data_IF_603738130072
#
_entry.id   IF_603738130072
#
_cell.length_a   1.000
_cell.length_b   1.000
_cell.length_c   1.000
_cell.angle_alpha   90.00
_cell.angle_beta   90.00
_cell.angle_gamma   90.00
#
_symmetry.space_group_name_H-M   'P 1'
#
loop_
_entity.id
_entity.type
_entity.pdbx_description
1 polymer ?
2 polymer ?
3 non-polymer ?
4 water ?
#
# COMPACT_ATOMS: atom_id res chain seq x y z
N UNK A 1 19.34 18.43 -10.34
CA UNK A 1 18.52 17.54 -11.19
C UNK A 1 17.11 17.37 -10.64
N UNK A 2 16.20 16.96 -11.53
CA UNK A 2 14.83 16.61 -11.18
C UNK A 2 14.48 15.38 -12.02
N UNK A 3 14.67 14.19 -11.42
CA UNK A 3 14.64 12.96 -12.20
C UNK A 3 13.25 12.36 -12.19
N UNK A 4 12.24 13.20 -12.25
CA UNK A 4 10.86 12.76 -12.40
C UNK A 4 10.40 12.94 -13.85
N UNK A 5 9.90 11.88 -14.52
CA UNK A 5 9.52 12.01 -15.93
C UNK A 5 8.31 12.90 -16.18
N UNK A 6 7.61 13.36 -15.14
CA UNK A 6 6.61 14.40 -15.37
C UNK A 6 7.27 15.71 -15.80
N UNK A 7 8.58 15.82 -15.64
CA UNK A 7 9.34 16.98 -16.07
C UNK A 7 9.66 16.88 -17.56
N UNK A 8 9.87 18.03 -18.21
CA UNK A 8 10.30 17.97 -19.61
C UNK A 8 11.67 17.35 -19.75
N UNK A 9 12.54 17.56 -18.76
CA UNK A 9 13.87 16.98 -18.76
C UNK A 9 14.33 16.84 -17.33
N UNK A 10 15.28 15.96 -17.05
CA UNK A 10 15.83 15.83 -15.70
C UNK A 10 16.79 16.95 -15.33
N UNK A 11 17.08 17.87 -16.24
CA UNK A 11 18.09 18.91 -15.99
C UNK A 11 17.43 20.19 -15.51
N UNK A 12 18.06 20.82 -14.52
CA UNK A 12 17.55 22.01 -13.85
C UNK A 12 18.57 23.13 -14.04
N UNK A 13 18.11 24.27 -14.52
CA UNK A 13 18.99 25.43 -14.64
C UNK A 13 19.44 25.87 -13.25
N UNK A 14 20.74 25.83 -12.95
CA UNK A 14 21.19 26.19 -11.60
C UNK A 14 20.99 27.65 -11.25
N UNK A 15 20.71 28.53 -12.22
CA UNK A 15 20.43 29.93 -11.90
C UNK A 15 18.99 30.16 -11.43
N UNK A 16 18.13 29.17 -11.59
CA UNK A 16 16.75 29.32 -11.18
C UNK A 16 16.60 29.10 -9.68
N UNK A 17 15.68 29.84 -9.08
CA UNK A 17 15.32 29.64 -7.69
C UNK A 17 14.53 28.34 -7.56
N UNK A 18 14.56 27.75 -6.36
CA UNK A 18 13.68 26.62 -6.09
C UNK A 18 12.24 26.94 -6.40
N UNK A 19 11.83 28.19 -6.17
CA UNK A 19 10.46 28.61 -6.45
C UNK A 19 10.18 28.57 -7.95
N UNK A 20 11.09 29.12 -8.77
CA UNK A 20 10.91 29.10 -10.21
C UNK A 20 10.95 27.67 -10.75
N UNK A 21 11.85 26.85 -10.23
CA UNK A 21 11.91 25.45 -10.66
C UNK A 21 10.57 24.77 -10.44
N UNK A 22 9.97 24.99 -9.27
CA UNK A 22 8.72 24.33 -8.95
C UNK A 22 7.57 24.85 -9.81
N UNK A 23 7.52 26.17 -10.04
CA UNK A 23 6.42 26.69 -10.84
C UNK A 23 6.49 26.19 -12.28
N UNK A 24 7.69 26.04 -12.82
CA UNK A 24 7.82 25.48 -14.15
C UNK A 24 7.45 23.98 -14.17
N UNK A 25 7.95 23.23 -13.19
CA UNK A 25 7.57 21.83 -13.04
C UNK A 25 6.06 21.68 -12.90
N UNK A 26 5.44 22.56 -12.10
CA UNK A 26 4.00 22.53 -11.91
C UNK A 26 3.25 22.77 -13.21
N UNK A 27 3.79 23.60 -14.10
CA UNK A 27 3.18 23.80 -15.42
C UNK A 27 3.21 22.52 -16.23
N UNK A 28 4.22 21.69 -16.00
CA UNK A 28 4.34 20.44 -16.73
C UNK A 28 3.38 19.39 -16.19
N UNK A 29 3.31 19.24 -14.86
CA UNK A 29 2.53 18.12 -14.34
C UNK A 29 1.06 18.45 -14.14
N UNK A 30 0.69 19.74 -14.08
CA UNK A 30 -0.70 20.08 -13.81
C UNK A 30 -1.69 19.60 -14.88
N UNK A 31 -1.42 19.67 -16.19
CA UNK A 31 -2.36 19.06 -17.15
C UNK A 31 -2.67 17.61 -16.85
N UNK A 32 -1.66 16.84 -16.44
CA UNK A 32 -1.90 15.43 -16.14
C UNK A 32 -2.82 15.28 -14.94
N UNK A 33 -2.61 16.10 -13.90
CA UNK A 33 -3.49 16.00 -12.74
C UNK A 33 -4.92 16.30 -13.13
N UNK A 34 -5.14 17.38 -13.89
CA UNK A 34 -6.50 17.75 -14.25
C UNK A 34 -7.17 16.65 -15.05
N UNK A 35 -6.41 15.94 -15.90
CA UNK A 35 -7.00 14.84 -16.66
C UNK A 35 -7.40 13.68 -15.75
N UNK A 36 -6.69 13.46 -14.65
CA UNK A 36 -7.17 12.50 -13.66
C UNK A 36 -8.51 12.95 -13.10
N UNK A 37 -8.63 14.23 -12.75
CA UNK A 37 -9.89 14.70 -12.18
C UNK A 37 -11.02 14.53 -13.20
N UNK A 38 -10.75 14.87 -14.46
CA UNK A 38 -11.76 14.72 -15.51
C UNK A 38 -12.11 13.26 -15.72
N UNK A 39 -11.12 12.38 -15.63
CA UNK A 39 -11.38 10.94 -15.64
C UNK A 39 -12.25 10.54 -14.46
N UNK A 40 -11.99 11.09 -13.27
CA UNK A 40 -12.78 10.73 -12.10
C UNK A 40 -14.24 11.11 -12.29
N UNK A 41 -14.51 12.27 -12.88
CA UNK A 41 -15.89 12.70 -13.08
C UNK A 41 -16.66 11.80 -14.03
N UNK A 42 -15.97 11.07 -14.90
CA UNK A 42 -16.63 10.14 -15.80
C UNK A 42 -16.83 8.76 -15.19
N UNK A 43 -16.43 8.54 -13.95
CA UNK A 43 -16.66 7.25 -13.31
C UNK A 43 -18.08 7.25 -12.76
N UNK A 44 -18.95 6.33 -13.18
CA UNK A 44 -20.32 6.28 -12.64
C UNK A 44 -20.29 6.12 -11.12
N UNK A 45 -20.97 7.03 -10.44
CA UNK A 45 -21.08 7.01 -9.01
C UNK A 45 -20.07 7.87 -8.28
N UNK A 46 -19.00 8.29 -8.97
CA UNK A 46 -17.98 9.10 -8.29
C UNK A 46 -18.55 10.43 -7.83
N UNK A 47 -19.25 11.14 -8.71
CA UNK A 47 -19.79 12.46 -8.35
C UNK A 47 -20.91 12.38 -7.33
N UNK A 48 -21.42 11.18 -7.06
CA UNK A 48 -22.41 10.98 -5.99
C UNK A 48 -21.77 10.91 -4.61
N UNK A 49 -20.45 10.87 -4.53
CA UNK A 49 -19.80 10.91 -3.22
C UNK A 49 -19.77 12.34 -2.70
N UNK A 50 -19.67 12.48 -1.38
CA UNK A 50 -19.46 13.80 -0.80
C UNK A 50 -18.25 14.46 -1.45
N UNK A 51 -18.27 15.79 -1.51
CA UNK A 51 -17.15 16.51 -2.10
C UNK A 51 -15.87 16.22 -1.35
N UNK A 52 -15.96 16.11 -0.03
CA UNK A 52 -14.78 15.82 0.78
C UNK A 52 -14.16 14.48 0.35
N UNK A 53 -14.98 13.43 0.21
CA UNK A 53 -14.44 12.13 -0.18
C UNK A 53 -13.92 12.13 -1.61
N UNK A 54 -14.58 12.87 -2.50
CA UNK A 54 -14.04 13.05 -3.85
C UNK A 54 -12.63 13.65 -3.81
N UNK A 55 -12.48 14.75 -3.09
CA UNK A 55 -11.17 15.41 -3.02
C UNK A 55 -10.16 14.49 -2.36
N UNK A 56 -10.58 13.78 -1.31
CA UNK A 56 -9.65 12.91 -0.60
C UNK A 56 -9.20 11.73 -1.45
N UNK A 57 -10.13 11.10 -2.17
CA UNK A 57 -9.75 9.98 -3.04
C UNK A 57 -8.77 10.43 -4.09
N UNK A 58 -8.99 11.62 -4.65
CA UNK A 58 -8.11 12.15 -5.67
C UNK A 58 -6.76 12.56 -5.08
N UNK A 59 -6.76 13.14 -3.87
CA UNK A 59 -5.49 13.45 -3.24
C UNK A 59 -4.66 12.19 -3.03
N UNK A 60 -5.31 11.13 -2.57
CA UNK A 60 -4.62 9.88 -2.27
C UNK A 60 -4.31 9.09 -3.52
N UNK A 61 -5.15 9.20 -4.57
CA UNK A 61 -5.08 8.29 -5.69
C UNK A 61 -4.49 8.85 -6.97
N UNK A 62 -4.35 10.17 -7.09
CA UNK A 62 -3.89 10.75 -8.36
C UNK A 62 -2.55 10.16 -8.81
N UNK A 63 -1.60 10.03 -7.89
CA UNK A 63 -0.31 9.46 -8.27
C UNK A 63 -0.47 8.05 -8.83
N UNK A 64 -1.27 7.22 -8.16
CA UNK A 64 -1.36 5.83 -8.58
C UNK A 64 -2.06 5.71 -9.93
N UNK A 65 -3.07 6.55 -10.16
CA UNK A 65 -3.70 6.61 -11.48
C UNK A 65 -2.67 6.98 -12.54
N UNK A 66 -1.90 8.04 -12.28
CA UNK A 66 -0.87 8.47 -13.24
C UNK A 66 0.21 7.41 -13.42
N UNK A 67 0.61 6.73 -12.33
CA UNK A 67 1.57 5.64 -12.49
C UNK A 67 1.06 4.60 -13.50
N UNK A 68 -0.22 4.22 -13.38
CA UNK A 68 -0.77 3.25 -14.33
C UNK A 68 -0.80 3.85 -15.73
N UNK A 69 -1.31 5.08 -15.84
CA UNK A 69 -1.47 5.71 -17.16
C UNK A 69 -0.12 5.90 -17.85
N UNK A 70 0.92 6.25 -17.08
CA UNK A 70 2.23 6.52 -17.67
C UNK A 70 3.21 5.36 -17.48
N UNK A 71 2.71 4.16 -17.19
CA UNK A 71 3.64 3.03 -17.06
C UNK A 71 4.40 2.79 -18.35
N UNK A 72 3.84 3.16 -19.49
CA UNK A 72 4.54 2.91 -20.74
C UNK A 72 5.65 3.92 -20.99
N UNK A 73 5.84 4.90 -20.09
CA UNK A 73 7.05 5.72 -20.15
C UNK A 73 8.28 4.91 -19.82
N UNK A 74 8.13 3.82 -19.06
CA UNK A 74 9.25 2.99 -18.62
C UNK A 74 9.34 1.83 -19.61
N UNK A 75 10.35 1.89 -20.48
CA UNK A 75 10.63 0.82 -21.44
C UNK A 75 11.55 -0.17 -20.75
N UNK A 76 10.96 -1.27 -20.25
CA UNK A 76 11.72 -2.26 -19.51
C UNK A 76 12.77 -2.97 -20.35
N UNK A 77 12.62 -2.96 -21.69
CA UNK A 77 13.57 -3.67 -22.55
C UNK A 77 14.84 -2.85 -22.77
N UNK A 78 14.71 -1.61 -23.26
CA UNK A 78 15.87 -0.75 -23.42
C UNK A 78 16.24 -0.01 -22.14
N UNK A 79 15.48 -0.20 -21.05
CA UNK A 79 15.75 0.47 -19.78
C UNK A 79 15.90 1.98 -19.96
N UNK A 80 14.91 2.57 -20.62
CA UNK A 80 14.81 4.01 -20.79
C UNK A 80 13.55 4.52 -20.11
N UNK A 81 13.59 5.78 -19.70
CA UNK A 81 12.39 6.50 -19.23
C UNK A 81 12.14 7.64 -20.18
N UNK A 82 10.89 7.79 -20.62
CA UNK A 82 10.51 8.88 -21.49
C UNK A 82 10.02 10.06 -20.64
N UNK A 83 10.70 11.20 -20.76
CA UNK A 83 10.30 12.40 -20.05
C UNK A 83 9.27 13.15 -20.90
N UNK A 84 8.71 14.22 -20.32
CA UNK A 84 7.55 14.86 -20.94
C UNK A 84 7.89 15.46 -22.30
N UNK A 85 9.16 15.81 -22.54
CA UNK A 85 9.56 16.32 -23.84
C UNK A 85 9.47 15.26 -24.93
N UNK A 86 9.37 13.98 -24.57
CA UNK A 86 9.52 12.89 -25.49
C UNK A 86 10.92 12.30 -25.52
N UNK A 87 11.92 13.01 -25.01
CA UNK A 87 13.27 12.47 -25.03
C UNK A 87 13.38 11.32 -24.04
N UNK A 88 14.13 10.29 -24.40
CA UNK A 88 14.32 9.12 -23.56
C UNK A 88 15.66 9.23 -22.84
N UNK A 89 15.70 8.68 -21.63
CA UNK A 89 16.90 8.74 -20.80
C UNK A 89 17.17 7.36 -20.25
N UNK A 90 18.42 6.94 -20.29
CA UNK A 90 18.81 5.64 -19.77
C UNK A 90 18.76 5.61 -18.23
N UNK A 91 18.47 4.42 -17.70
CA UNK A 91 18.42 4.21 -16.26
C UNK A 91 19.77 4.51 -15.64
N UNK A 92 20.85 4.17 -16.35
CA UNK A 92 22.20 4.47 -15.89
C UNK A 92 22.39 5.96 -15.68
N UNK A 93 22.05 6.75 -16.69
CA UNK A 93 22.19 8.20 -16.57
C UNK A 93 21.27 8.75 -15.49
N UNK A 94 20.05 8.21 -15.37
CA UNK A 94 19.16 8.74 -14.33
C UNK A 94 19.65 8.34 -12.94
N UNK A 95 20.18 7.11 -12.80
CA UNK A 95 20.79 6.75 -11.53
C UNK A 95 21.96 7.67 -11.21
N UNK A 96 22.74 8.04 -12.23
CA UNK A 96 23.84 8.98 -12.01
C UNK A 96 23.32 10.37 -11.61
N UNK A 97 22.10 10.71 -12.01
CA UNK A 97 21.51 11.98 -11.61
C UNK A 97 20.75 11.90 -10.29
N UNK A 98 20.83 10.78 -9.57
CA UNK A 98 20.18 10.68 -8.28
C UNK A 98 19.00 9.73 -8.19
N UNK A 99 18.61 9.06 -9.27
CA UNK A 99 17.54 8.08 -9.15
C UNK A 99 18.05 6.85 -8.41
N UNK A 100 17.11 6.08 -7.87
CA UNK A 100 17.51 4.96 -7.04
C UNK A 100 16.54 3.80 -7.08
N UNK A 101 16.23 3.25 -5.91
CA UNK A 101 15.39 2.05 -5.85
C UNK A 101 13.99 2.33 -6.36
N UNK A 102 13.48 3.56 -6.17
CA UNK A 102 12.12 3.85 -6.63
C UNK A 102 12.02 3.68 -8.15
N UNK A 103 12.93 4.30 -8.89
CA UNK A 103 12.95 4.10 -10.34
C UNK A 103 12.98 2.62 -10.70
N UNK A 104 13.84 1.84 -10.02
CA UNK A 104 13.92 0.40 -10.30
C UNK A 104 12.58 -0.28 -10.07
N UNK A 105 11.92 0.06 -8.97
CA UNK A 105 10.61 -0.49 -8.66
C UNK A 105 9.57 -0.10 -9.71
N UNK A 106 9.70 1.08 -10.31
CA UNK A 106 8.73 1.49 -11.34
C UNK A 106 8.95 0.74 -12.65
N UNK A 107 10.21 0.44 -12.99
CA UNK A 107 10.47 -0.45 -14.12
C UNK A 107 9.85 -1.83 -13.90
N UNK A 108 10.01 -2.38 -12.70
CA UNK A 108 9.45 -3.71 -12.41
C UNK A 108 7.92 -3.69 -12.50
N UNK A 109 7.29 -2.67 -11.94
CA UNK A 109 5.84 -2.51 -12.03
C UNK A 109 5.39 -2.41 -13.48
N UNK A 110 6.05 -1.56 -14.26
CA UNK A 110 5.67 -1.34 -15.64
C UNK A 110 5.83 -2.61 -16.49
N UNK A 111 6.92 -3.34 -16.27
CA UNK A 111 7.16 -4.59 -16.98
C UNK A 111 6.04 -5.59 -16.68
N UNK A 112 5.68 -5.75 -15.41
CA UNK A 112 4.66 -6.74 -15.03
C UNK A 112 3.27 -6.31 -15.50
N UNK A 113 2.96 -5.01 -15.45
CA UNK A 113 1.67 -4.55 -15.94
C UNK A 113 1.53 -4.77 -17.44
N UNK A 114 2.58 -4.44 -18.19
CA UNK A 114 2.59 -4.64 -19.64
C UNK A 114 2.49 -6.11 -20.01
N UNK A 115 3.07 -7.01 -19.21
CA UNK A 115 3.00 -8.44 -19.52
C UNK A 115 1.56 -8.95 -19.48
N UNK A 116 0.68 -8.30 -18.71
CA UNK A 116 -0.70 -8.75 -18.64
C UNK A 116 -1.46 -8.53 -19.95
N UNK A 117 -0.93 -7.69 -20.84
CA UNK A 117 -1.51 -7.40 -22.14
C UNK A 117 -2.99 -7.00 -22.03
N UNK A 118 -3.24 -5.99 -21.22
CA UNK A 118 -4.60 -5.50 -21.09
C UNK A 118 -4.99 -4.70 -22.33
N UNK A 119 -6.27 -4.76 -22.66
CA UNK A 119 -6.79 -3.90 -23.72
C UNK A 119 -7.02 -2.50 -23.19
N UNK A 120 -7.26 -1.57 -24.12
CA UNK A 120 -7.55 -0.19 -23.75
C UNK A 120 -8.74 -0.10 -22.79
N UNK A 121 -9.82 -0.83 -23.07
CA UNK A 121 -10.97 -0.74 -22.18
C UNK A 121 -10.66 -1.36 -20.81
N UNK A 122 -9.90 -2.46 -20.79
CA UNK A 122 -9.53 -3.04 -19.50
C UNK A 122 -8.62 -2.10 -18.72
N UNK A 123 -7.68 -1.47 -19.42
CA UNK A 123 -6.77 -0.53 -18.76
C UNK A 123 -7.53 0.65 -18.17
N UNK A 124 -8.51 1.19 -18.91
CA UNK A 124 -9.33 2.26 -18.35
C UNK A 124 -10.07 1.79 -17.11
N UNK A 125 -10.71 0.62 -17.19
CA UNK A 125 -11.47 0.11 -16.05
C UNK A 125 -10.57 -0.18 -14.86
N UNK A 126 -9.40 -0.77 -15.10
CA UNK A 126 -8.43 -0.93 -14.03
C UNK A 126 -8.05 0.42 -13.43
N UNK A 127 -7.87 1.44 -14.28
CA UNK A 127 -7.52 2.77 -13.78
C UNK A 127 -8.59 3.33 -12.85
N UNK A 128 -9.88 3.17 -13.21
CA UNK A 128 -10.96 3.54 -12.30
C UNK A 128 -10.90 2.75 -10.99
N UNK A 129 -10.67 1.44 -11.07
CA UNK A 129 -10.51 0.63 -9.87
C UNK A 129 -9.40 1.18 -8.99
N UNK A 130 -8.26 1.56 -9.60
CA UNK A 130 -7.14 2.10 -8.81
C UNK A 130 -7.58 3.34 -8.05
N UNK A 131 -8.31 4.23 -8.72
CA UNK A 131 -8.67 5.50 -8.10
C UNK A 131 -9.59 5.27 -6.92
N UNK A 132 -10.61 4.43 -7.09
CA UNK A 132 -11.57 4.23 -6.02
C UNK A 132 -11.06 3.27 -4.97
N UNK A 133 -9.87 2.69 -5.18
CA UNK A 133 -9.19 1.86 -4.18
C UNK A 133 -8.17 2.64 -3.37
N UNK A 134 -8.08 3.95 -3.57
CA UNK A 134 -7.04 4.74 -2.91
C UNK A 134 -7.23 4.72 -1.40
N UNK A 135 -6.14 4.98 -0.69
CA UNK A 135 -6.15 5.03 0.78
C UNK A 135 -7.42 5.70 1.28
N UNK A 136 -8.09 5.01 2.19
CA UNK A 136 -9.40 5.41 2.71
C UNK A 136 -9.31 6.20 4.01
N UNK A 137 -8.10 6.47 4.53
CA UNK A 137 -8.00 7.02 5.88
C UNK A 137 -8.71 8.37 5.97
N UNK A 138 -8.65 9.17 4.92
CA UNK A 138 -9.35 10.45 4.99
C UNK A 138 -10.83 10.42 4.67
N UNK A 139 -11.44 9.26 4.46
CA UNK A 139 -12.78 9.19 3.89
C UNK A 139 -13.82 9.22 5.00
N UNK A 140 -14.90 9.95 4.77
CA UNK A 140 -15.94 10.11 5.79
C UNK A 140 -17.13 9.17 5.59
N UNK A 141 -17.38 8.69 4.38
CA UNK A 141 -18.41 7.68 4.13
C UNK A 141 -17.76 6.51 3.39
N UNK A 142 -17.08 5.64 4.16
CA UNK A 142 -16.30 4.58 3.52
C UNK A 142 -17.20 3.57 2.81
N UNK A 143 -18.45 3.43 3.26
CA UNK A 143 -19.39 2.50 2.63
C UNK A 143 -19.67 2.88 1.18
N UNK A 144 -19.81 4.18 0.92
CA UNK A 144 -20.07 4.65 -0.43
C UNK A 144 -18.86 4.39 -1.33
N UNK A 145 -17.65 4.56 -0.78
CA UNK A 145 -16.44 4.28 -1.56
C UNK A 145 -16.30 2.79 -1.79
N UNK A 146 -16.59 1.99 -0.74
CA UNK A 146 -16.54 0.54 -0.89
C UNK A 146 -17.51 0.06 -1.95
N UNK A 147 -18.68 0.69 -2.05
CA UNK A 147 -19.68 0.23 -3.03
C UNK A 147 -19.26 0.56 -4.45
N UNK A 148 -18.66 1.74 -4.65
CA UNK A 148 -18.07 2.07 -5.94
C UNK A 148 -17.00 1.07 -6.33
N UNK A 149 -16.08 0.78 -5.41
CA UNK A 149 -15.01 -0.17 -5.70
C UNK A 149 -15.58 -1.54 -6.03
N UNK A 150 -16.56 -1.99 -5.25
CA UNK A 150 -17.17 -3.29 -5.52
C UNK A 150 -17.78 -3.35 -6.92
N UNK A 151 -18.51 -2.30 -7.31
CA UNK A 151 -19.12 -2.26 -8.63
C UNK A 151 -18.08 -2.34 -9.75
N UNK A 152 -17.06 -1.49 -9.68
CA UNK A 152 -16.03 -1.48 -10.72
C UNK A 152 -15.23 -2.77 -10.73
N UNK A 153 -14.91 -3.32 -9.55
CA UNK A 153 -14.12 -4.53 -9.47
C UNK A 153 -14.84 -5.70 -10.13
N UNK A 154 -16.15 -5.84 -9.89
CA UNK A 154 -16.88 -6.90 -10.55
C UNK A 154 -16.95 -6.65 -12.06
N UNK A 155 -17.14 -5.40 -12.47
CA UNK A 155 -17.10 -5.09 -13.90
C UNK A 155 -15.75 -5.46 -14.51
N UNK A 156 -14.66 -5.20 -13.79
CA UNK A 156 -13.32 -5.55 -14.28
C UNK A 156 -13.14 -7.08 -14.31
N UNK A 157 -13.64 -7.77 -13.30
CA UNK A 157 -13.48 -9.22 -13.24
C UNK A 157 -14.19 -9.90 -14.40
N UNK A 158 -15.43 -9.48 -14.68
CA UNK A 158 -16.15 -10.07 -15.81
C UNK A 158 -15.49 -9.75 -17.13
N UNK A 159 -15.01 -8.52 -17.29
CA UNK A 159 -14.28 -8.14 -18.51
C UNK A 159 -13.05 -9.02 -18.71
N UNK A 160 -12.24 -9.19 -17.67
CA UNK A 160 -11.05 -10.04 -17.79
C UNK A 160 -11.44 -11.49 -18.07
N UNK A 161 -12.48 -11.98 -17.39
CA UNK A 161 -12.90 -13.36 -17.59
C UNK A 161 -13.38 -13.57 -19.04
N UNK A 162 -14.06 -12.57 -19.60
CA UNK A 162 -14.57 -12.73 -20.95
C UNK A 162 -13.45 -12.68 -22.00
N UNK A 163 -12.39 -11.91 -21.76
CA UNK A 163 -11.40 -11.60 -22.78
C UNK A 163 -10.06 -12.34 -22.64
N UNK A 164 -9.72 -12.88 -21.47
CA UNK A 164 -8.34 -13.35 -21.34
C UNK A 164 -8.29 -14.85 -21.10
N UNK A 165 -7.36 -15.55 -21.75
CA UNK A 165 -6.97 -16.88 -21.26
C UNK A 165 -6.42 -16.77 -19.84
N UNK A 166 -6.46 -17.89 -19.12
CA UNK A 166 -6.06 -17.97 -17.71
C UNK A 166 -6.54 -16.73 -16.95
N UNK A 167 -7.82 -16.42 -17.13
CA UNK A 167 -8.42 -15.18 -16.62
C UNK A 167 -8.22 -15.02 -15.12
N UNK A 168 -8.46 -16.08 -14.34
CA UNK A 168 -8.34 -15.96 -12.90
C UNK A 168 -6.93 -15.52 -12.49
N UNK A 169 -5.92 -15.99 -13.22
CA UNK A 169 -4.55 -15.62 -12.87
C UNK A 169 -4.23 -14.20 -13.31
N UNK A 170 -4.74 -13.77 -14.47
CA UNK A 170 -4.61 -12.39 -14.90
C UNK A 170 -5.28 -11.46 -13.89
N UNK A 171 -6.51 -11.78 -13.51
CA UNK A 171 -7.23 -10.96 -12.56
C UNK A 171 -6.50 -10.88 -11.22
N UNK A 172 -5.96 -12.01 -10.73
CA UNK A 172 -5.21 -11.98 -9.48
C UNK A 172 -3.99 -11.07 -9.60
N UNK A 173 -3.25 -11.21 -10.71
CA UNK A 173 -2.07 -10.40 -10.91
C UNK A 173 -2.43 -8.93 -11.02
N UNK A 174 -3.60 -8.62 -11.57
CA UNK A 174 -4.04 -7.22 -11.64
C UNK A 174 -4.30 -6.67 -10.25
N UNK A 175 -4.92 -7.47 -9.38
CA UNK A 175 -5.22 -6.98 -8.03
C UNK A 175 -3.96 -6.87 -7.18
N UNK A 176 -2.95 -7.71 -7.46
CA UNK A 176 -1.68 -7.58 -6.75
C UNK A 176 -0.92 -6.32 -7.14
N UNK A 177 -1.31 -5.65 -8.23
CA UNK A 177 -0.72 -4.35 -8.55
C UNK A 177 -1.13 -3.29 -7.55
N UNK A 178 -2.30 -3.46 -6.91
CA UNK A 178 -2.79 -2.42 -6.00
C UNK A 178 -1.85 -2.17 -4.82
N UNK A 179 -1.41 -3.19 -4.06
CA UNK A 179 -0.44 -2.88 -2.98
C UNK A 179 0.89 -2.42 -3.52
N UNK A 180 1.31 -2.96 -4.66
CA UNK A 180 2.51 -2.46 -5.32
C UNK A 180 2.42 -0.96 -5.57
N UNK A 181 1.30 -0.53 -6.14
CA UNK A 181 1.07 0.89 -6.38
C UNK A 181 1.06 1.68 -5.08
N UNK A 182 0.48 1.11 -4.02
CA UNK A 182 0.45 1.81 -2.74
C UNK A 182 1.87 2.06 -2.22
N UNK A 183 2.78 1.09 -2.44
CA UNK A 183 4.15 1.27 -1.99
C UNK A 183 4.88 2.30 -2.85
N UNK A 184 4.70 2.21 -4.17
CA UNK A 184 5.29 3.20 -5.06
C UNK A 184 4.88 4.60 -4.66
N UNK A 185 3.59 4.77 -4.34
CA UNK A 185 3.05 6.05 -3.91
C UNK A 185 3.73 6.54 -2.64
N UNK A 186 3.87 5.66 -1.65
CA UNK A 186 4.45 6.03 -0.37
C UNK A 186 5.90 6.48 -0.55
N UNK A 187 6.70 5.72 -1.30
CA UNK A 187 8.09 6.07 -1.54
C UNK A 187 8.21 7.35 -2.36
N UNK A 188 7.42 7.43 -3.42
CA UNK A 188 7.45 8.62 -4.27
C UNK A 188 7.10 9.88 -3.50
N UNK A 189 6.07 9.81 -2.64
CA UNK A 189 5.70 10.99 -1.85
C UNK A 189 6.85 11.46 -0.96
N UNK A 190 7.58 10.52 -0.37
CA UNK A 190 8.75 10.89 0.43
C UNK A 190 9.81 11.59 -0.41
N UNK A 191 10.06 11.09 -1.63
CA UNK A 191 11.00 11.75 -2.53
C UNK A 191 10.52 13.13 -2.95
N UNK A 192 9.22 13.23 -3.27
CA UNK A 192 8.60 14.50 -3.65
C UNK A 192 8.82 15.55 -2.56
N UNK A 193 8.49 15.19 -1.32
CA UNK A 193 8.63 16.13 -0.22
C UNK A 193 10.10 16.47 0.05
N UNK A 194 11.00 15.50 -0.11
CA UNK A 194 12.42 15.75 0.06
C UNK A 194 12.90 16.81 -0.92
N UNK A 195 12.42 16.74 -2.17
CA UNK A 195 12.74 17.76 -3.15
C UNK A 195 12.13 19.09 -2.77
N UNK A 196 10.97 19.07 -2.09
CA UNK A 196 10.24 20.23 -1.54
C UNK A 196 9.38 20.89 -2.60
N UNK B 1 0.96 10.48 25.68
CA UNK B 1 0.37 9.14 25.65
C UNK B 1 1.02 8.25 24.58
N UNK B 2 0.75 6.94 24.68
CA UNK B 2 1.29 5.91 23.77
C UNK B 2 0.10 5.06 23.33
N UNK B 3 -0.66 5.55 22.34
CA UNK B 3 -1.98 4.98 22.04
C UNK B 3 -1.81 3.77 21.13
N UNK B 4 -0.72 3.03 21.30
CA UNK B 4 -0.60 1.82 20.51
C UNK B 4 -0.96 0.60 21.35
N UNK B 5 -1.91 -0.24 20.91
CA UNK B 5 -2.29 -1.40 21.73
C UNK B 5 -1.19 -2.45 21.90
N UNK B 6 -0.02 -2.28 21.27
CA UNK B 6 1.09 -3.15 21.62
C UNK B 6 1.63 -2.83 23.02
N UNK B 7 1.39 -1.60 23.50
CA UNK B 7 1.77 -1.21 24.85
C UNK B 7 0.80 -1.81 25.86
N UNK B 8 1.26 -1.91 27.11
CA UNK B 8 0.38 -2.44 28.15
C UNK B 8 -0.72 -1.43 28.48
N UNK B 9 -0.42 -0.15 28.36
CA UNK B 9 -1.39 0.90 28.65
C UNK B 9 -1.07 2.09 27.78
N UNK B 10 -2.07 2.85 27.34
CA UNK B 10 -1.80 4.09 26.60
C UNK B 10 -1.28 5.21 27.48
N UNK B 11 -1.29 5.03 28.81
CA UNK B 11 -0.80 6.06 29.73
C UNK B 11 0.71 5.94 29.89
N UNK B 12 1.41 7.08 29.78
CA UNK B 12 2.86 7.12 29.88
C UNK B 12 3.24 7.83 31.18
N UNK B 13 4.06 7.17 31.99
CA UNK B 13 4.51 7.76 33.26
C UNK B 13 5.44 8.93 32.99
N UNK B 14 5.04 10.17 33.27
CA UNK B 14 5.89 11.33 32.95
C UNK B 14 7.20 11.35 33.74
N UNK B 15 7.30 10.61 34.84
CA UNK B 15 8.56 10.56 35.58
C UNK B 15 9.63 9.77 34.84
N UNK B 16 9.28 9.10 33.75
CA UNK B 16 10.23 8.28 33.02
C UNK B 16 10.82 9.04 31.85
N UNK B 17 12.12 8.82 31.61
CA UNK B 17 12.79 9.38 30.45
C UNK B 17 12.25 8.75 29.17
N UNK B 18 12.46 9.44 28.04
CA UNK B 18 12.09 8.88 26.76
C UNK B 18 12.76 7.53 26.51
N UNK B 19 14.02 7.40 26.93
CA UNK B 19 14.73 6.14 26.76
C UNK B 19 14.09 5.03 27.59
N UNK B 20 13.63 5.36 28.80
CA UNK B 20 13.01 4.34 29.65
C UNK B 20 11.64 3.92 29.08
N UNK B 21 10.85 4.89 28.61
CA UNK B 21 9.55 4.54 28.02
C UNK B 21 9.74 3.59 26.85
N UNK B 22 10.71 3.88 25.97
CA UNK B 22 10.88 3.04 24.80
C UNK B 22 11.40 1.65 25.15
N UNK B 23 12.29 1.55 26.14
CA UNK B 23 12.77 0.24 26.54
C UNK B 23 11.63 -0.62 27.09
N UNK B 24 10.82 -0.04 27.98
CA UNK B 24 9.63 -0.74 28.46
C UNK B 24 8.73 -1.15 27.30
N UNK B 25 8.44 -0.21 26.39
CA UNK B 25 7.60 -0.55 25.25
C UNK B 25 8.22 -1.69 24.45
N UNK B 26 9.54 -1.63 24.21
CA UNK B 26 10.20 -2.67 23.45
C UNK B 26 10.08 -4.04 24.11
N UNK B 27 10.06 -4.08 25.44
CA UNK B 27 9.83 -5.35 26.12
C UNK B 27 8.43 -5.88 25.86
N UNK B 28 7.49 -5.00 25.51
CA UNK B 28 6.13 -5.45 25.24
C UNK B 28 5.97 -5.93 23.81
N UNK B 29 6.55 -5.22 22.82
CA UNK B 29 6.28 -5.60 21.43
C UNK B 29 7.26 -6.60 20.86
N UNK B 30 8.49 -6.67 21.39
CA UNK B 30 9.46 -7.64 20.87
C UNK B 30 8.94 -9.07 20.77
N UNK B 31 8.25 -9.64 21.77
CA UNK B 31 7.78 -11.02 21.61
C UNK B 31 6.84 -11.20 20.42
N UNK B 32 6.03 -10.19 20.08
CA UNK B 32 5.18 -10.31 18.90
C UNK B 32 6.01 -10.28 17.62
N UNK B 33 7.07 -9.46 17.58
CA UNK B 33 7.95 -9.45 16.41
C UNK B 33 8.65 -10.79 16.25
N UNK B 34 9.16 -11.35 17.36
CA UNK B 34 9.84 -12.65 17.27
C UNK B 34 8.89 -13.74 16.82
N UNK B 35 7.63 -13.69 17.24
CA UNK B 35 6.68 -14.69 16.73
C UNK B 35 6.45 -14.56 15.21
N UNK B 36 6.46 -13.34 14.67
CA UNK B 36 6.36 -13.19 13.22
C UNK B 36 7.54 -13.86 12.53
N UNK B 37 8.75 -13.69 13.07
CA UNK B 37 9.92 -14.30 12.46
C UNK B 37 9.82 -15.82 12.48
N UNK B 38 9.38 -16.39 13.60
CA UNK B 38 9.22 -17.85 13.67
C UNK B 38 8.16 -18.33 12.70
N UNK B 39 7.06 -17.58 12.59
CA UNK B 39 6.06 -17.89 11.58
C UNK B 39 6.68 -17.89 10.19
N UNK B 40 7.52 -16.89 9.90
CA UNK B 40 8.12 -16.77 8.57
C UNK B 40 8.97 -18.00 8.25
N UNK B 41 9.71 -18.50 9.24
CA UNK B 41 10.55 -19.69 9.07
C UNK B 41 9.74 -20.93 8.71
N UNK B 42 8.48 -20.98 9.15
CA UNK B 42 7.65 -22.12 8.82
C UNK B 42 6.96 -22.00 7.47
N UNK B 43 7.11 -20.87 6.77
CA UNK B 43 6.49 -20.75 5.45
C UNK B 43 7.33 -21.53 4.44
N UNK B 44 6.77 -22.53 3.76
CA UNK B 44 7.59 -23.28 2.80
C UNK B 44 8.11 -22.34 1.73
N UNK B 45 9.44 -22.36 1.54
CA UNK B 45 10.10 -21.54 0.56
C UNK B 45 10.67 -20.25 1.10
N UNK B 46 10.23 -19.80 2.28
CA UNK B 46 10.72 -18.52 2.78
C UNK B 46 12.21 -18.60 3.11
N UNK B 47 12.64 -19.70 3.73
CA UNK B 47 14.06 -19.91 4.04
C UNK B 47 14.92 -20.10 2.80
N UNK B 48 14.33 -20.31 1.63
CA UNK B 48 15.11 -20.42 0.40
C UNK B 48 15.46 -19.06 -0.21
N UNK B 49 14.74 -17.99 0.14
CA UNK B 49 15.18 -16.66 -0.26
C UNK B 49 16.55 -16.37 0.36
N UNK B 50 17.30 -15.46 -0.26
CA UNK B 50 18.54 -15.02 0.35
C UNK B 50 18.26 -14.38 1.70
N UNK B 51 19.26 -14.41 2.59
CA UNK B 51 19.07 -13.85 3.92
C UNK B 51 18.79 -12.35 3.85
N UNK B 52 19.41 -11.64 2.91
CA UNK B 52 19.10 -10.24 2.72
C UNK B 52 17.62 -10.05 2.41
N UNK B 53 17.08 -10.85 1.50
CA UNK B 53 15.69 -10.64 1.10
C UNK B 53 14.74 -11.08 2.22
N UNK B 54 15.08 -12.15 2.95
CA UNK B 54 14.29 -12.55 4.11
C UNK B 54 14.14 -11.40 5.10
N UNK B 55 15.25 -10.72 5.43
CA UNK B 55 15.20 -9.66 6.43
C UNK B 55 14.42 -8.46 5.91
N UNK B 56 14.57 -8.15 4.62
CA UNK B 56 13.84 -7.02 4.05
C UNK B 56 12.34 -7.27 4.02
N UNK B 57 11.94 -8.50 3.70
CA UNK B 57 10.51 -8.80 3.70
C UNK B 57 9.94 -8.69 5.11
N UNK B 58 10.67 -9.22 6.09
CA UNK B 58 10.23 -9.09 7.48
C UNK B 58 10.26 -7.65 7.95
N UNK B 59 11.30 -6.90 7.55
CA UNK B 59 11.37 -5.49 7.91
C UNK B 59 10.14 -4.76 7.41
N UNK B 60 9.77 -5.00 6.15
CA UNK B 60 8.66 -4.27 5.54
C UNK B 60 7.30 -4.87 5.91
N UNK B 61 7.23 -6.16 6.25
CA UNK B 61 5.94 -6.81 6.39
C UNK B 61 5.50 -7.23 7.78
N UNK B 62 6.39 -7.05 8.77
CA UNK B 62 6.08 -7.48 10.12
C UNK B 62 4.83 -6.77 10.65
N UNK B 63 4.72 -5.46 10.43
CA UNK B 63 3.56 -4.76 10.94
C UNK B 63 2.27 -5.32 10.33
N UNK B 64 2.30 -5.63 9.03
CA UNK B 64 1.08 -6.07 8.36
C UNK B 64 0.69 -7.47 8.80
N UNK B 65 1.66 -8.32 9.12
CA UNK B 65 1.36 -9.63 9.71
C UNK B 65 0.70 -9.44 11.06
N UNK B 66 1.28 -8.57 11.89
CA UNK B 66 0.74 -8.32 13.23
C UNK B 66 -0.64 -7.66 13.15
N UNK B 67 -0.82 -6.74 12.21
CA UNK B 67 -2.16 -6.16 11.98
C UNK B 67 -3.19 -7.23 11.71
N UNK B 68 -2.83 -8.24 10.90
CA UNK B 68 -3.78 -9.32 10.65
C UNK B 68 -3.97 -10.16 11.90
N UNK B 69 -2.88 -10.54 12.54
CA UNK B 69 -2.97 -11.42 13.71
C UNK B 69 -3.72 -10.76 14.86
N UNK B 70 -3.57 -9.44 15.03
CA UNK B 70 -4.15 -8.72 16.16
C UNK B 70 -5.41 -7.96 15.78
N UNK B 71 -6.04 -8.33 14.66
CA UNK B 71 -7.31 -7.71 14.28
C UNK B 71 -8.38 -7.90 15.35
N UNK B 72 -8.30 -9.02 16.11
CA UNK B 72 -9.30 -9.27 17.16
C UNK B 72 -9.17 -8.33 18.35
N UNK B 73 -8.09 -7.57 18.47
CA UNK B 73 -8.04 -6.56 19.51
C UNK B 73 -9.06 -5.45 19.28
N UNK B 74 -9.61 -5.35 18.07
CA UNK B 74 -10.55 -4.29 17.71
C UNK B 74 -11.96 -4.86 17.73
N UNK B 75 -12.71 -4.48 18.76
CA UNK B 75 -14.08 -4.97 18.95
C UNK B 75 -15.00 -4.00 18.23
N UNK B 76 -15.40 -4.36 17.01
CA UNK B 76 -16.13 -3.43 16.16
C UNK B 76 -17.54 -3.18 16.65
N UNK B 77 -18.11 -4.08 17.47
CA UNK B 77 -19.43 -3.80 18.01
C UNK B 77 -19.38 -2.90 19.24
N UNK B 78 -18.46 -3.17 20.16
CA UNK B 78 -18.33 -2.38 21.38
C UNK B 78 -17.50 -1.12 21.20
N UNK B 79 -16.72 -1.01 20.12
CA UNK B 79 -15.84 0.13 19.87
C UNK B 79 -14.78 0.25 20.97
N UNK B 80 -14.08 -0.85 21.23
CA UNK B 80 -13.01 -0.90 22.22
C UNK B 80 -11.76 -1.53 21.60
N UNK B 81 -10.60 -1.14 22.13
CA UNK B 81 -9.32 -1.71 21.75
C UNK B 81 -8.70 -2.38 22.98
N UNK B 82 -8.32 -3.64 22.83
CA UNK B 82 -7.66 -4.37 23.90
C UNK B 82 -6.15 -4.15 23.83
N UNK B 83 -5.60 -3.52 24.86
CA UNK B 83 -4.16 -3.33 24.97
C UNK B 83 -3.52 -4.59 25.57
N UNK B 84 -2.18 -4.65 25.53
CA UNK B 84 -1.48 -5.87 25.96
C UNK B 84 -1.84 -6.26 27.39
N UNK B 85 -2.23 -5.30 28.23
CA UNK B 85 -2.63 -5.68 29.58
C UNK B 85 -3.89 -6.53 29.60
N UNK B 86 -4.60 -6.64 28.48
CA UNK B 86 -5.92 -7.18 28.49
C UNK B 86 -7.01 -6.18 28.78
N UNK B 87 -6.66 -4.97 29.21
CA UNK B 87 -7.65 -3.95 29.50
C UNK B 87 -8.15 -3.30 28.20
N UNK B 88 -9.46 -3.11 28.10
CA UNK B 88 -10.06 -2.52 26.91
C UNK B 88 -10.28 -1.03 27.10
N UNK B 89 -9.95 -0.27 26.06
CA UNK B 89 -10.12 1.18 26.03
C UNK B 89 -11.06 1.56 24.89
N UNK B 90 -11.95 2.52 25.15
CA UNK B 90 -12.96 2.85 24.17
C UNK B 90 -12.37 3.74 23.06
N UNK B 91 -13.02 3.67 21.91
CA UNK B 91 -12.73 4.58 20.79
C UNK B 91 -12.71 6.02 21.27
N UNK B 92 -13.79 6.45 21.94
CA UNK B 92 -13.87 7.84 22.38
C UNK B 92 -12.70 8.21 23.26
N UNK B 93 -12.35 7.35 24.21
CA UNK B 93 -11.24 7.64 25.11
C UNK B 93 -9.92 7.73 24.35
N UNK B 94 -9.69 6.80 23.41
CA UNK B 94 -8.45 6.87 22.64
C UNK B 94 -8.41 8.12 21.76
N UNK B 95 -9.56 8.55 21.23
CA UNK B 95 -9.62 9.78 20.42
C UNK B 95 -9.33 11.02 21.27
N UNK B 96 -9.75 11.02 22.53
CA UNK B 96 -9.35 12.12 23.42
C UNK B 96 -7.84 12.09 23.68
N UNK B 97 -7.21 10.92 23.62
CA UNK B 97 -5.78 10.83 23.88
C UNK B 97 -4.94 11.03 22.63
N UNK B 98 -5.56 11.39 21.50
CA UNK B 98 -4.84 11.71 20.30
C UNK B 98 -4.93 10.67 19.19
N UNK B 99 -5.51 9.51 19.44
CA UNK B 99 -5.70 8.56 18.36
C UNK B 99 -6.57 9.19 17.28
N UNK B 100 -6.38 8.76 16.04
CA UNK B 100 -7.02 9.47 14.94
C UNK B 100 -7.66 8.62 13.89
N UNK B 101 -7.48 9.02 12.63
CA UNK B 101 -8.06 8.28 11.52
C UNK B 101 -7.40 6.92 11.33
N UNK B 102 -6.14 6.80 11.72
CA UNK B 102 -5.48 5.49 11.63
C UNK B 102 -6.19 4.47 12.49
N UNK B 103 -6.46 4.81 13.76
CA UNK B 103 -7.24 3.91 14.62
C UNK B 103 -8.56 3.55 13.95
N UNK B 104 -9.28 4.55 13.44
CA UNK B 104 -10.55 4.24 12.81
C UNK B 104 -10.35 3.27 11.64
N UNK B 105 -9.31 3.49 10.84
CA UNK B 105 -9.04 2.60 9.71
C UNK B 105 -8.67 1.19 10.18
N UNK B 106 -8.05 1.06 11.34
CA UNK B 106 -7.81 -0.29 11.85
C UNK B 106 -9.12 -0.96 12.24
N UNK B 107 -10.06 -0.20 12.81
CA UNK B 107 -11.37 -0.75 13.10
C UNK B 107 -12.06 -1.25 11.84
N UNK B 108 -12.06 -0.43 10.78
CA UNK B 108 -12.73 -0.86 9.55
C UNK B 108 -12.06 -2.09 8.96
N UNK B 109 -10.72 -2.13 8.98
CA UNK B 109 -10.01 -3.27 8.45
C UNK B 109 -10.40 -4.54 9.22
N UNK B 110 -10.38 -4.47 10.55
CA UNK B 110 -10.65 -5.66 11.35
C UNK B 110 -12.10 -6.11 11.19
N UNK B 111 -13.03 -5.16 11.13
CA UNK B 111 -14.43 -5.48 10.87
C UNK B 111 -14.58 -6.22 9.54
N UNK B 112 -14.00 -5.69 8.46
CA UNK B 112 -14.16 -6.35 7.16
C UNK B 112 -13.47 -7.70 7.13
N UNK B 113 -12.30 -7.80 7.76
CA UNK B 113 -11.59 -9.09 7.83
C UNK B 113 -12.38 -10.12 8.62
N UNK B 114 -12.85 -9.74 9.82
CA UNK B 114 -13.64 -10.68 10.61
C UNK B 114 -14.88 -11.14 9.86
N UNK B 115 -15.52 -10.24 9.10
CA UNK B 115 -16.72 -10.58 8.33
C UNK B 115 -16.48 -11.64 7.26
N UNK B 116 -15.24 -11.84 6.81
CA UNK B 116 -15.01 -12.90 5.83
C UNK B 116 -15.12 -14.29 6.42
N UNK B 117 -15.10 -14.41 7.75
CA UNK B 117 -15.31 -15.66 8.47
C UNK B 117 -14.36 -16.76 7.99
N UNK B 118 -13.07 -16.43 8.05
CA UNK B 118 -12.03 -17.35 7.62
C UNK B 118 -11.79 -18.43 8.67
N UNK B 119 -11.51 -19.64 8.21
CA UNK B 119 -11.00 -20.64 9.13
C UNK B 119 -9.58 -20.27 9.57
N UNK B 120 -9.15 -20.86 10.70
CA UNK B 120 -7.77 -20.71 11.14
C UNK B 120 -6.79 -21.04 10.01
N UNK B 121 -7.11 -22.06 9.21
CA UNK B 121 -6.20 -22.49 8.16
C UNK B 121 -6.08 -21.43 7.06
N UNK B 122 -7.22 -20.91 6.59
CA UNK B 122 -7.17 -19.86 5.57
C UNK B 122 -6.54 -18.58 6.12
N UNK B 123 -6.81 -18.26 7.38
CA UNK B 123 -6.21 -17.09 8.01
C UNK B 123 -4.70 -17.23 8.09
N UNK B 124 -4.22 -18.45 8.36
CA UNK B 124 -2.79 -18.69 8.45
C UNK B 124 -2.14 -18.53 7.08
N UNK B 125 -2.77 -19.09 6.04
CA UNK B 125 -2.26 -18.96 4.69
C UNK B 125 -2.34 -17.51 4.19
N UNK B 126 -3.46 -16.83 4.46
CA UNK B 126 -3.55 -15.41 4.15
C UNK B 126 -2.40 -14.64 4.80
N UNK B 127 -2.07 -14.97 6.05
CA UNK B 127 -1.01 -14.23 6.74
C UNK B 127 0.33 -14.44 6.06
N UNK B 128 0.59 -15.66 5.57
CA UNK B 128 1.82 -15.90 4.82
C UNK B 128 1.81 -15.12 3.51
N UNK B 129 0.66 -15.08 2.84
CA UNK B 129 0.56 -14.24 1.65
C UNK B 129 0.86 -12.79 1.99
N UNK B 130 0.32 -12.30 3.11
CA UNK B 130 0.59 -10.91 3.52
C UNK B 130 2.10 -10.68 3.69
N UNK B 131 2.79 -11.60 4.35
CA UNK B 131 4.23 -11.42 4.56
C UNK B 131 5.00 -11.42 3.24
N UNK B 132 4.75 -12.41 2.37
CA UNK B 132 5.54 -12.48 1.15
C UNK B 132 5.14 -11.43 0.13
N UNK B 133 4.01 -10.74 0.33
CA UNK B 133 3.61 -9.63 -0.53
C UNK B 133 4.14 -8.27 -0.04
N UNK B 134 5.00 -8.25 0.97
CA UNK B 134 5.53 -7.00 1.49
C UNK B 134 6.24 -6.18 0.41
N UNK B 135 6.30 -4.87 0.63
CA UNK B 135 7.01 -3.92 -0.22
C UNK B 135 8.34 -4.51 -0.66
N UNK B 136 8.58 -4.52 -1.97
CA UNK B 136 9.79 -5.14 -2.50
C UNK B 136 10.88 -4.13 -2.81
N UNK B 137 10.82 -2.95 -2.21
CA UNK B 137 11.74 -1.89 -2.59
C UNK B 137 13.19 -2.25 -2.23
N UNK B 138 13.42 -2.91 -1.10
CA UNK B 138 14.78 -3.35 -0.81
C UNK B 138 15.28 -4.54 -1.60
N UNK B 139 14.38 -5.34 -2.17
CA UNK B 139 14.65 -6.75 -2.45
C UNK B 139 15.67 -6.91 -3.56
N UNK B 140 16.58 -7.89 -3.39
CA UNK B 140 17.64 -8.12 -4.35
C UNK B 140 17.20 -9.06 -5.46
N UNK B 141 16.54 -10.15 -5.10
CA UNK B 141 16.06 -11.13 -6.07
C UNK B 141 14.54 -11.05 -6.03
N UNK B 142 14.00 -10.11 -6.82
CA UNK B 142 12.54 -9.91 -6.85
C UNK B 142 11.84 -11.12 -7.44
N UNK B 143 12.49 -11.80 -8.40
CA UNK B 143 11.87 -12.95 -9.05
C UNK B 143 11.56 -14.07 -8.04
N UNK B 144 12.48 -14.33 -7.11
CA UNK B 144 12.25 -15.38 -6.13
C UNK B 144 11.10 -15.02 -5.20
N UNK B 145 11.04 -13.77 -4.76
CA UNK B 145 9.91 -13.36 -3.92
C UNK B 145 8.61 -13.44 -4.71
N UNK B 146 8.63 -12.95 -5.96
CA UNK B 146 7.42 -13.01 -6.78
C UNK B 146 6.99 -14.45 -7.02
N UNK B 147 7.95 -15.36 -7.15
CA UNK B 147 7.62 -16.77 -7.34
C UNK B 147 7.05 -17.38 -6.05
N UNK B 148 7.61 -17.03 -4.90
CA UNK B 148 7.06 -17.50 -3.64
C UNK B 148 5.66 -16.94 -3.41
N UNK B 149 5.47 -15.65 -3.71
CA UNK B 149 4.15 -15.05 -3.58
C UNK B 149 3.12 -15.80 -4.45
N UNK B 150 3.44 -16.01 -5.73
CA UNK B 150 2.48 -16.67 -6.61
C UNK B 150 2.14 -18.08 -6.12
N UNK B 151 3.13 -18.79 -5.59
CA UNK B 151 2.86 -20.12 -5.04
C UNK B 151 1.85 -20.04 -3.91
N UNK B 152 2.09 -19.16 -2.93
CA UNK B 152 1.19 -19.06 -1.79
C UNK B 152 -0.16 -18.51 -2.22
N UNK B 153 -0.17 -17.57 -3.15
CA UNK B 153 -1.44 -17.01 -3.64
C UNK B 153 -2.25 -18.09 -4.34
N UNK B 154 -1.60 -18.92 -5.16
CA UNK B 154 -2.32 -19.99 -5.83
C UNK B 154 -2.91 -20.96 -4.81
N UNK B 155 -2.11 -21.37 -3.83
CA UNK B 155 -2.63 -22.26 -2.79
C UNK B 155 -3.78 -21.61 -2.02
N UNK B 156 -3.73 -20.30 -1.80
CA UNK B 156 -4.83 -19.67 -1.08
C UNK B 156 -6.10 -19.68 -1.91
N UNK B 157 -5.99 -19.36 -3.20
CA UNK B 157 -7.16 -19.39 -4.08
C UNK B 157 -7.82 -20.75 -4.09
N UNK B 158 -7.02 -21.81 -4.18
CA UNK B 158 -7.57 -23.17 -4.16
C UNK B 158 -8.24 -23.49 -2.83
N UNK B 159 -7.59 -23.14 -1.71
CA UNK B 159 -8.18 -23.39 -0.40
C UNK B 159 -9.50 -22.63 -0.23
N UNK B 160 -9.54 -21.35 -0.64
CA UNK B 160 -10.75 -20.55 -0.51
C UNK B 160 -11.88 -21.16 -1.35
N UNK B 161 -11.64 -21.34 -2.64
CA UNK B 161 -12.69 -21.86 -3.51
C UNK B 161 -13.12 -23.26 -3.12
N UNK B 162 -12.21 -24.04 -2.53
CA UNK B 162 -12.59 -25.34 -1.98
C UNK B 162 -13.54 -25.20 -0.81
N UNK B 163 -13.30 -24.22 0.06
CA UNK B 163 -14.03 -24.07 1.31
C UNK B 163 -15.23 -23.14 1.21
N UNK B 164 -15.25 -22.26 0.21
CA UNK B 164 -16.35 -21.31 0.02
C UNK B 164 -16.80 -21.37 -1.44
N UNK B 165 -17.30 -22.53 -1.88
CA UNK B 165 -17.49 -22.74 -3.32
C UNK B 165 -18.53 -21.82 -3.96
N UNK B 166 -19.49 -21.30 -3.22
CA UNK B 166 -20.49 -20.40 -3.80
C UNK B 166 -20.25 -18.94 -3.44
N UNK B 167 -19.29 -18.65 -2.58
CA UNK B 167 -18.89 -17.30 -2.26
C UNK B 167 -17.55 -17.04 -2.94
N UNK B 168 -17.58 -16.88 -4.26
CA UNK B 168 -16.34 -16.71 -5.01
C UNK B 168 -15.66 -15.39 -4.67
N UNK B 169 -16.46 -14.39 -4.29
CA UNK B 169 -15.97 -13.05 -4.01
C UNK B 169 -14.99 -13.01 -2.83
N UNK B 170 -14.99 -14.03 -1.97
CA UNK B 170 -14.11 -13.99 -0.79
C UNK B 170 -12.67 -13.81 -1.21
N UNK B 171 -12.24 -14.54 -2.25
CA UNK B 171 -10.85 -14.45 -2.67
C UNK B 171 -10.53 -13.04 -3.15
N UNK B 172 -11.41 -12.43 -3.95
CA UNK B 172 -11.22 -11.04 -4.35
C UNK B 172 -11.15 -10.12 -3.13
N UNK B 173 -12.05 -10.32 -2.17
CA UNK B 173 -12.06 -9.47 -0.99
C UNK B 173 -10.76 -9.59 -0.20
N UNK B 174 -10.20 -10.80 -0.14
CA UNK B 174 -8.91 -11.00 0.52
C UNK B 174 -7.80 -10.27 -0.19
N UNK B 175 -7.78 -10.33 -1.54
CA UNK B 175 -6.76 -9.62 -2.29
C UNK B 175 -6.88 -8.11 -2.03
N UNK B 176 -8.10 -7.62 -1.89
CA UNK B 176 -8.31 -6.19 -1.65
C UNK B 176 -7.89 -5.73 -0.26
N UNK B 177 -7.64 -6.65 0.68
CA UNK B 177 -7.05 -6.27 1.97
C UNK B 177 -5.58 -5.88 1.85
N UNK B 178 -4.86 -6.33 0.82
CA UNK B 178 -3.43 -6.05 0.77
C UNK B 178 -3.14 -4.56 0.59
N UNK B 179 -3.79 -3.85 -0.35
CA UNK B 179 -3.59 -2.39 -0.39
C UNK B 179 -4.04 -1.68 0.87
N UNK B 180 -5.08 -2.19 1.53
CA UNK B 180 -5.55 -1.59 2.77
C UNK B 180 -4.51 -1.75 3.86
N UNK B 181 -3.97 -2.97 3.99
CA UNK B 181 -2.89 -3.22 4.93
C UNK B 181 -1.69 -2.35 4.62
N UNK B 182 -1.38 -2.17 3.34
CA UNK B 182 -0.20 -1.38 2.99
C UNK B 182 -0.38 0.07 3.40
N UNK B 183 -1.60 0.59 3.25
CA UNK B 183 -1.88 1.95 3.72
C UNK B 183 -1.83 2.04 5.24
N UNK B 184 -2.35 1.04 5.95
CA UNK B 184 -2.21 1.01 7.41
C UNK B 184 -0.75 1.06 7.81
N UNK B 185 0.09 0.27 7.11
CA UNK B 185 1.53 0.23 7.38
C UNK B 185 2.20 1.58 7.10
N UNK B 186 1.85 2.21 5.97
CA UNK B 186 2.41 3.51 5.63
C UNK B 186 2.11 4.53 6.72
N UNK B 187 0.83 4.66 7.08
CA UNK B 187 0.42 5.62 8.09
C UNK B 187 1.05 5.30 9.44
N UNK B 188 0.90 4.04 9.87
CA UNK B 188 1.41 3.64 11.17
C UNK B 188 2.90 3.92 11.29
N UNK B 189 3.65 3.59 10.24
CA UNK B 189 5.09 3.87 10.24
C UNK B 189 5.38 5.35 10.45
N UNK B 190 4.55 6.23 9.89
CA UNK B 190 4.73 7.66 10.15
C UNK B 190 4.57 7.96 11.64
N UNK B 191 3.45 7.52 12.22
CA UNK B 191 3.17 7.75 13.64
C UNK B 191 4.24 7.16 14.52
N UNK B 192 4.74 5.98 14.16
CA UNK B 192 5.81 5.36 14.94
C UNK B 192 7.06 6.21 14.92
N UNK B 193 7.51 6.63 13.74
CA UNK B 193 8.74 7.41 13.67
C UNK B 193 8.59 8.77 14.32
N UNK B 194 7.39 9.34 14.31
CA UNK B 194 7.17 10.61 15.00
C UNK B 194 7.34 10.46 16.50
N UNK B 195 6.95 9.30 17.06
CA UNK B 195 7.05 9.11 18.50
C UNK B 195 8.49 9.22 18.97
N UNK B 196 9.44 8.64 18.24
CA UNK B 196 10.86 8.76 18.57
C UNK B 196 11.53 9.87 17.76
N UNK C 7 -1.60 22.23 -2.32
CA UNK C 7 -0.69 21.93 -3.41
C UNK C 7 -1.33 21.07 -4.49
N UNK C 8 -1.19 19.75 -4.34
CA UNK C 8 -2.02 18.86 -5.14
C UNK C 8 -3.50 19.12 -4.88
N UNK C 9 -3.86 19.33 -3.60
CA UNK C 9 -5.26 19.50 -3.24
C UNK C 9 -5.87 20.69 -3.97
N UNK C 10 -5.14 21.80 -4.09
CA UNK C 10 -5.74 22.98 -4.68
C UNK C 10 -5.97 22.80 -6.18
N UNK C 11 -5.06 22.11 -6.87
CA UNK C 11 -5.32 21.77 -8.27
C UNK C 11 -6.59 20.93 -8.38
N UNK C 12 -6.70 19.90 -7.55
CA UNK C 12 -7.83 18.97 -7.63
C UNK C 12 -9.13 19.71 -7.33
N UNK C 13 -9.13 20.50 -6.27
CA UNK C 13 -10.35 21.21 -5.88
C UNK C 13 -10.81 22.15 -6.98
N UNK C 14 -9.88 22.88 -7.59
CA UNK C 14 -10.25 23.80 -8.66
C UNK C 14 -10.74 23.07 -9.88
N UNK C 15 -10.16 21.90 -10.19
CA UNK C 15 -10.61 21.15 -11.35
C UNK C 15 -11.99 20.52 -11.11
N UNK C 16 -12.29 20.19 -9.86
CA UNK C 16 -13.61 19.65 -9.53
C UNK C 16 -14.70 20.71 -9.58
N UNK C 17 -14.35 21.99 -9.41
CA UNK C 17 -15.30 23.11 -9.38
C UNK C 17 -16.25 22.99 -8.21
N UNK D 7 16.27 -0.40 14.09
CA UNK D 7 16.14 -1.11 15.35
C UNK D 7 15.24 -2.32 15.23
N UNK D 8 14.14 -2.14 14.50
CA UNK D 8 13.30 -3.28 14.10
C UNK D 8 14.15 -4.33 13.39
N UNK D 9 15.03 -3.89 12.50
CA UNK D 9 15.84 -4.82 11.72
C UNK D 9 16.76 -5.65 12.60
N UNK D 10 17.25 -5.07 13.71
CA UNK D 10 18.14 -5.80 14.60
C UNK D 10 17.39 -6.90 15.33
N UNK D 11 16.19 -6.59 15.82
CA UNK D 11 15.38 -7.64 16.40
C UNK D 11 15.14 -8.75 15.39
N UNK D 12 14.87 -8.36 14.13
CA UNK D 12 14.55 -9.34 13.10
C UNK D 12 15.75 -10.23 12.80
N UNK D 13 16.90 -9.62 12.51
CA UNK D 13 18.07 -10.43 12.20
C UNK D 13 18.45 -11.33 13.37
N UNK D 14 18.39 -10.81 14.60
CA UNK D 14 18.72 -11.64 15.76
C UNK D 14 17.81 -12.85 15.86
N UNK D 15 16.49 -12.65 15.77
CA UNK D 15 15.55 -13.77 15.83
C UNK D 15 15.69 -14.70 14.62
N UNK D 16 16.02 -14.14 13.45
CA UNK D 16 16.10 -14.96 12.24
C UNK D 16 17.27 -15.94 12.30
N UNK D 17 18.40 -15.52 12.86
CA UNK D 17 19.55 -16.39 13.08
C UNK D 17 19.54 -16.85 14.54
N UNK D 18 18.67 -17.81 14.83
CA UNK D 18 18.56 -18.37 16.18
C UNK D 18 17.58 -19.52 16.27
#
# INVERSE_FOLDING_TARGET
HLVCPMSKSPYVDPHKSGHEIWEEFSMSFTPAVKEVVEFAKRIPGFRDLSQHDQVNLLKAGTFEVLMVRFASLFDAKERTVTFLSGKKYSVDDLHSMGAGDLLNSMFEFSEKLNALQLSDEEMSLFTAVVLVSADRSGIENVNSVEALQETLIRALRTLIMKNHPNEASIFTKLLLKLPDLRSLNNMHSEELLAFKVHP
HLVCPMSKSPYVDPHKSGHEIWEEFSMSFTPAVKEVVEFAKRIPGFRDLSQHDQVNLLKAGTFEVLMVRFASLFDAKERTVTFLSGKKYSVDDLHSMGAGDLLNSMFEFSEKLNALQLSDEEMSLFTAVVLVSADRSGIENVNSVEALQETLIRALRTLIMKNHPNEASIFTKLLLKLPDLRSLNNMHSEELLAFKVHP
DPASNLGLEDIIRKALMGSFDDK
DPASNLGLEDIIRKALMGSFDDK
#
